data_IF_595107746797
#
_entry.id   IF_595107746797
#
_cell.length_a   1.000
_cell.length_b   1.000
_cell.length_c   1.000
_cell.angle_alpha   90.00
_cell.angle_beta   90.00
_cell.angle_gamma   90.00
#
_symmetry.space_group_name_H-M   'P 1'
#
loop_
_entity.id
_entity.type
_entity.pdbx_description
1 polymer ?
#
# COMPACT_ATOMS: atom_id res chain seq x y z
N UNK A 1 8.41 12.69 -18.94
CA UNK A 1 8.68 13.04 -17.37
C UNK A 1 8.56 12.13 -16.22
N UNK A 2 8.81 10.54 -16.54
CA UNK A 2 9.10 9.88 -15.27
C UNK A 2 7.10 9.32 -15.16
N UNK A 3 6.37 9.61 -16.14
CA UNK A 3 5.09 8.84 -15.90
C UNK A 3 5.03 7.12 -16.03
N UNK A 4 5.91 7.13 -17.00
CA UNK A 4 5.84 5.37 -17.40
C UNK A 4 6.64 4.31 -16.28
N UNK A 5 7.27 4.82 -15.16
CA UNK A 5 7.49 4.37 -14.06
C UNK A 5 6.20 3.85 -13.33
N UNK A 6 5.16 4.39 -13.68
CA UNK A 6 3.50 3.70 -12.64
C UNK A 6 3.39 2.69 -13.72
N UNK A 7 3.97 2.24 -14.81
CA UNK A 7 4.07 0.78 -15.28
C UNK A 7 4.29 -0.45 -14.60
N UNK A 8 5.65 0.33 -13.69
CA UNK A 8 6.54 -1.08 -12.67
C UNK A 8 6.43 -0.88 -12.33
N UNK A 9 6.60 -2.24 -10.91
CA UNK A 9 6.66 -2.26 -10.00
C UNK A 9 7.50 -3.57 -9.38
N UNK A 10 8.75 -3.28 -8.47
CA UNK A 10 9.06 -4.93 -7.81
C UNK A 10 7.84 -5.47 -6.67
N UNK A 11 7.63 -6.67 -7.07
CA UNK A 11 6.93 -7.89 -6.57
C UNK A 11 7.65 -8.23 -4.89
N UNK A 12 7.34 -8.43 -4.05
CA UNK A 12 7.58 -9.99 -3.13
C UNK A 12 6.61 -10.45 -2.42
N UNK A 13 6.54 -11.60 -2.27
CA UNK A 13 5.25 -12.29 -1.77
C UNK A 13 3.97 -11.70 -2.14
N UNK A 14 3.75 -11.17 -3.75
CA UNK A 14 3.02 -11.10 -4.12
C UNK A 14 2.19 -12.21 -4.99
N UNK A 15 0.78 -12.84 -4.53
CA UNK A 15 0.38 -14.05 -5.36
C UNK A 15 -0.01 -13.76 -6.90
N UNK A 16 -0.45 -14.49 -7.85
CA UNK A 16 -1.11 -14.15 -9.08
C UNK A 16 -2.69 -13.97 -8.79
N UNK A 17 -3.02 -12.92 -9.55
CA UNK A 17 -4.74 -13.19 -9.34
C UNK A 17 -5.04 -11.41 -8.93
N UNK A 18 -4.26 -10.61 -7.94
CA UNK A 18 -3.92 -9.46 -7.49
C UNK A 18 -4.61 -8.69 -8.80
N UNK A 19 -5.62 -8.01 -8.32
CA UNK A 19 -6.23 -6.79 -9.49
C UNK A 19 -6.06 -5.34 -9.66
N UNK A 20 -4.63 -5.28 -9.00
CA UNK A 20 -4.55 -4.00 -9.27
C UNK A 20 -2.65 -3.64 -10.32
N UNK A 21 -2.73 -2.78 -10.80
CA UNK A 21 -1.59 -2.21 -11.84
C UNK A 21 -0.37 -2.02 -10.92
N UNK A 22 0.82 -1.83 -11.17
CA UNK A 22 1.17 -3.05 -12.13
C UNK A 22 1.50 -4.61 -12.09
N UNK A 23 0.97 -4.77 -10.62
CA UNK A 23 1.31 -6.37 -10.04
C UNK A 23 0.15 -7.21 -10.55
N UNK A 24 -0.46 -6.91 -10.98
CA UNK A 24 -1.71 -7.93 -11.66
C UNK A 24 -0.65 -9.07 -13.14
N UNK A 25 -0.93 -10.32 -12.60
CA UNK A 25 -0.49 -11.20 -13.13
C UNK A 25 -1.09 -12.49 -13.19
N UNK A 26 -0.76 -13.31 -13.69
CA UNK A 26 -1.58 -14.52 -14.02
C UNK A 26 -0.22 -15.93 -13.88
N UNK A 27 -0.54 -16.93 -13.23
CA UNK A 27 0.36 -18.11 -13.50
C UNK A 27 0.53 -18.91 -14.14
N UNK A 28 -0.49 -18.96 -14.92
CA UNK A 28 -1.03 -20.08 -16.00
C UNK A 28 -2.10 -21.13 -15.56
N UNK A 29 -2.37 -21.01 -14.51
CA UNK A 29 -3.58 -21.63 -13.68
C UNK A 29 -4.92 -21.48 -14.39
N UNK A 30 -5.98 -21.45 -13.71
CA UNK A 30 -7.08 -21.51 -13.93
C UNK A 30 -7.80 -20.41 -14.26
N UNK A 31 -8.65 -19.87 -15.54
CA UNK A 31 -8.83 -18.84 -15.83
C UNK A 31 -9.99 -17.98 -14.69
N UNK A 32 -9.81 -16.80 -14.22
CA UNK A 32 -10.45 -16.63 -13.28
C UNK A 32 -10.46 -14.62 -13.36
N UNK A 33 -11.86 -13.91 -12.63
CA UNK A 33 -12.23 -12.36 -12.34
C UNK A 33 -11.65 -12.04 -11.10
N UNK A 34 -10.86 -11.33 -10.93
CA UNK A 34 -10.78 -10.53 -9.56
C UNK A 34 -10.97 -8.85 -9.94
N UNK A 35 -11.67 -8.57 -8.97
CA UNK A 35 -12.21 -6.80 -9.10
C UNK A 35 -11.42 -6.42 -8.00
N UNK A 36 -10.63 -5.43 -8.02
CA UNK A 36 -9.92 -4.28 -7.59
C UNK A 36 -10.68 -2.83 -7.08
N UNK A 37 -10.94 -2.42 -5.88
CA UNK A 37 -11.84 -1.29 -6.04
C UNK A 37 -11.39 -0.05 -5.21
N UNK A 38 -11.66 1.15 -5.34
CA UNK A 38 -11.51 2.53 -4.64
C UNK A 38 -12.32 2.51 -3.41
N UNK A 39 -11.47 2.12 -2.17
CA UNK A 39 -12.53 2.01 -1.00
C UNK A 39 -12.10 3.09 0.25
N UNK A 40 -11.41 3.75 0.02
CA UNK A 40 -10.88 4.71 0.61
C UNK A 40 -11.67 5.75 1.56
N UNK A 41 -12.71 5.92 0.75
CA UNK A 41 -14.02 6.97 1.33
C UNK A 41 -14.91 6.17 2.25
N UNK A 42 -15.13 4.78 2.26
CA UNK A 42 -15.33 4.20 3.29
C UNK A 42 -14.99 4.15 4.43
N UNK A 43 -13.91 4.35 4.86
CA UNK A 43 -13.51 4.56 5.87
C UNK A 43 -13.47 6.07 6.56
N UNK A 44 -13.12 7.25 5.36
CA UNK A 44 -13.80 8.70 5.82
C UNK A 44 -15.35 8.52 6.19
N UNK A 45 -15.86 7.96 6.06
CA UNK A 45 -17.49 7.78 5.94
C UNK A 45 -17.60 7.29 7.75
N UNK A 46 -17.16 6.50 7.24
CA UNK A 46 -17.58 5.47 9.07
C UNK A 46 -16.85 6.21 10.18
N UNK A 47 -15.65 6.92 10.14
CA UNK A 47 -14.86 7.64 10.97
C UNK A 47 -15.88 9.07 11.04
N UNK A 48 -16.67 9.81 9.95
CA UNK A 48 -16.83 10.87 10.63
C UNK A 48 -18.32 10.62 10.81
N UNK A 49 -18.79 9.96 11.09
CA UNK A 49 -20.20 8.77 11.36
C UNK A 49 -20.08 9.06 12.88
N UNK A 50 -19.21 8.38 13.67
CA UNK A 50 -18.82 7.81 15.07
C UNK A 50 -18.32 8.22 15.83
N UNK A 51 -18.82 8.22 16.73
CA UNK A 51 -18.55 8.97 18.16
C UNK A 51 -17.15 7.99 18.87
N UNK A 52 -16.88 6.80 18.47
CA UNK A 52 -15.80 5.97 19.07
C UNK A 52 -15.50 5.10 18.29
N UNK A 53 -14.04 4.63 18.42
CA UNK A 53 -13.41 3.88 17.64
C UNK A 53 -14.31 2.56 17.10
N UNK A 54 -14.95 1.99 18.38
CA UNK A 54 -15.50 0.70 17.76
C UNK A 54 -16.73 0.80 17.08
N UNK A 55 -17.32 1.63 16.99
CA UNK A 55 -18.39 2.27 16.60
C UNK A 55 -18.00 2.33 15.04
N UNK A 56 -16.71 2.97 14.70
CA UNK A 56 -16.34 3.43 13.61
C UNK A 56 -15.86 1.74 12.68
N UNK A 57 -15.43 1.04 13.54
CA UNK A 57 -14.54 -0.45 13.23
C UNK A 57 -15.90 -0.89 12.53
N UNK A 58 -16.93 -1.23 13.70
CA UNK A 58 -18.08 -1.76 12.91
C UNK A 58 -18.89 -1.23 11.96
N UNK A 59 -18.83 -0.14 11.71
CA UNK A 59 -19.89 0.72 10.22
C UNK A 59 -18.67 0.57 8.99
N UNK A 60 -17.34 0.55 9.55
CA UNK A 60 -16.42 0.22 8.21
C UNK A 60 -16.61 -0.82 8.13
N UNK A 61 -16.83 -2.10 8.98
CA UNK A 61 -16.78 -3.31 8.33
C UNK A 61 -18.19 -4.15 7.51
N UNK A 62 -19.29 -3.01 7.92
CA UNK A 62 -20.65 -3.65 7.46
C UNK A 62 -20.73 -3.39 6.04
N UNK A 63 -20.26 -1.55 5.88
CA UNK A 63 -19.92 -1.00 4.97
C UNK A 63 -19.11 -2.00 3.56
N UNK A 64 -18.28 -2.44 4.09
CA UNK A 64 -17.16 -3.08 3.29
C UNK A 64 -17.86 -4.30 2.80
N UNK A 65 -18.25 -4.99 3.70
CA UNK A 65 -19.15 -6.39 3.37
C UNK A 65 -20.62 -5.85 3.10
N UNK A 66 -21.62 -5.14 2.64
CA UNK A 66 -22.52 -4.67 1.72
C UNK A 66 -22.05 -4.44 0.58
N UNK A 67 -20.86 -3.49 -0.17
CA UNK A 67 -20.50 -3.39 -0.91
C UNK A 67 -19.70 -4.46 -1.87
N UNK A 68 -18.98 -5.15 -0.77
CA UNK A 68 -18.46 -6.37 -1.53
C UNK A 68 -19.38 -7.27 -2.05
N UNK A 69 -20.34 -7.28 -1.42
CA UNK A 69 -21.77 -8.49 -1.88
C UNK A 69 -21.88 -7.85 -3.10
N UNK A 70 -21.82 -6.45 -3.16
CA UNK A 70 -23.13 -6.03 -4.47
C UNK A 70 -22.00 -6.52 -5.52
N UNK A 71 -20.44 -6.09 -5.43
CA UNK A 71 -19.77 -6.13 -6.72
C UNK A 71 -19.09 -7.73 -6.86
N UNK A 72 -19.17 -8.17 -6.15
CA UNK A 72 -19.14 -9.88 -6.38
C UNK A 72 -20.17 -10.83 -7.30
N UNK A 73 -21.59 -9.93 -6.79
CA UNK A 73 -23.12 -10.18 -7.52
C UNK A 73 -22.67 -9.80 -8.65
N UNK A 74 -22.40 -8.81 -8.78
CA UNK A 74 -22.23 -8.34 -10.39
C UNK A 74 -21.00 -8.68 -11.19
N UNK A 75 -20.04 -8.93 -10.46
CA UNK A 75 -18.75 -9.99 -11.56
C UNK A 75 -19.53 -11.54 -11.77
N UNK A 76 -19.67 -12.01 -10.34
CA UNK A 76 -20.19 -13.53 -11.10
C UNK A 76 -21.38 -13.45 -12.14
N UNK A 77 -22.33 -12.42 -11.78
CA UNK A 77 -23.53 -12.54 -13.16
C UNK A 77 -22.75 -12.26 -14.37
N UNK A 78 -21.69 -11.17 -14.81
CA UNK A 78 -21.11 -10.95 -15.95
C UNK A 78 -20.19 -11.64 -16.22
N UNK A 79 -19.11 -13.06 -15.58
CA UNK A 79 -18.14 -13.58 -15.84
C UNK A 79 -18.55 -14.66 -16.97
N UNK A 80 -20.04 -15.16 -17.42
CA UNK A 80 -19.92 -16.11 -18.14
C UNK A 80 -19.66 -16.93 -18.18
N UNK A 81 -19.32 -17.87 -16.50
CA UNK A 81 -19.47 -18.81 -15.97
C UNK A 81 -17.61 -18.97 -15.52
N UNK A 82 -16.70 -18.37 -15.90
CA UNK A 82 -15.67 -17.91 -15.58
C UNK A 82 -15.62 -17.95 -14.16
N UNK A 83 -14.57 -18.46 -12.99
CA UNK A 83 -14.27 -18.37 -11.40
C UNK A 83 -14.42 -17.06 -11.46
N UNK A 84 -15.18 -16.54 -10.67
CA UNK A 84 -14.87 -15.00 -9.47
C UNK A 84 -13.84 -15.30 -8.55
N UNK A 85 -12.52 -15.10 -8.77
CA UNK A 85 -11.64 -15.22 -7.33
C UNK A 85 -11.98 -14.33 -6.17
N UNK A 86 -12.26 -13.00 -6.35
CA UNK A 86 -12.89 -12.38 -5.08
C UNK A 86 -12.44 -11.10 -5.37
N UNK A 87 -13.29 -10.14 -4.41
CA UNK A 87 -12.62 -8.84 -4.44
C UNK A 87 -11.42 -8.02 -3.74
N UNK A 88 -10.43 -7.45 -4.32
CA UNK A 88 -9.57 -7.02 -2.96
C UNK A 88 -10.35 -5.33 -2.75
N UNK A 89 -10.20 -5.25 -1.48
CA UNK A 89 -11.33 -4.29 -0.76
C UNK A 89 -10.06 -3.34 -0.28
N UNK A 90 -8.92 -3.45 -0.67
CA UNK A 90 -7.74 -2.72 -0.36
C UNK A 90 -8.34 -1.18 0.02
N UNK A 91 -7.85 -0.47 1.26
CA UNK A 91 -8.56 1.03 0.98
C UNK A 91 -7.88 2.34 -0.03
N UNK A 92 -8.22 1.41 -1.27
CA UNK A 92 -7.34 2.19 -2.32
C UNK A 92 -7.92 4.00 -2.24
N UNK A 93 -6.59 4.87 -2.49
CA UNK A 93 -7.70 6.47 -2.37
C UNK A 93 -7.98 6.69 -3.82
N UNK A 94 -8.23 7.51 -4.11
CA UNK A 94 -8.34 8.98 -5.00
C UNK A 94 -7.98 10.18 -4.27
N UNK A 95 -7.17 11.06 -5.11
CA UNK A 95 -6.59 12.40 -4.86
C UNK A 95 -7.44 13.51 -4.84
N UNK A 96 -8.25 13.47 -3.59
CA UNK A 96 -9.73 14.10 -3.16
C UNK A 96 -9.55 13.89 -1.51
N UNK A 97 -9.85 14.60 -0.48
CA UNK A 97 -9.68 14.32 0.78
C UNK A 97 -11.02 13.35 1.36
N UNK A 98 -12.13 13.52 0.43
CA UNK A 98 -13.32 12.51 0.80
C UNK A 98 -13.05 11.30 0.47
N UNK A 99 -12.29 10.75 -0.39
CA UNK A 99 -11.85 9.51 -0.91
C UNK A 99 -10.19 9.14 -0.62
N UNK A 100 -9.55 9.80 0.68
CA UNK A 100 -8.25 9.86 1.08
C UNK A 100 -8.09 9.30 2.42
N UNK A 101 -7.23 8.07 1.97
CA UNK A 101 -6.95 7.24 3.23
C UNK A 101 -5.89 8.02 4.15
N UNK A 102 -5.38 9.17 4.11
CA UNK A 102 -5.07 10.16 4.52
C UNK A 102 -5.60 10.88 5.63
N UNK A 103 -6.74 11.14 5.25
CA UNK A 103 -7.75 11.66 5.76
C UNK A 103 -8.38 10.68 6.62
N UNK A 104 -8.93 9.29 6.65
CA UNK A 104 -9.20 8.14 7.43
C UNK A 104 -7.98 8.28 8.31
N UNK A 105 -7.22 8.44 8.20
CA UNK A 105 -5.60 8.14 9.57
C UNK A 105 -5.58 9.14 9.93
N UNK A 106 -5.56 10.40 9.73
CA UNK A 106 -5.60 11.96 10.25
C UNK A 106 -7.04 11.99 11.23
N UNK A 107 -7.83 11.46 10.64
CA UNK A 107 -9.36 11.51 11.37
C UNK A 107 -8.68 10.39 12.64
N UNK A 108 -9.00 9.19 12.66
CA UNK A 108 -8.49 8.35 13.76
C UNK A 108 -7.37 8.69 14.59
N UNK A 109 -5.95 9.25 13.86
CA UNK A 109 -5.26 9.37 15.09
C UNK A 109 -4.62 10.59 15.57
N UNK A 110 -5.79 11.41 15.27
CA UNK A 110 -6.38 13.13 15.77
C UNK A 110 -4.89 14.29 15.30
N UNK A 111 -4.01 13.55 14.38
CA UNK A 111 -3.00 14.23 14.31
C UNK A 111 -2.34 14.10 12.68
N UNK A 112 -1.55 14.70 12.41
CA UNK A 112 -1.25 14.48 10.78
C UNK A 112 -0.17 13.60 10.50
N UNK A 113 -0.38 12.56 9.47
CA UNK A 113 0.29 11.82 9.28
C UNK A 113 1.72 11.89 8.87
N UNK A 114 2.66 10.99 9.35
CA UNK A 114 4.01 11.50 9.71
C UNK A 114 4.27 11.72 11.16
N UNK A 115 3.12 12.30 12.27
CA UNK A 115 3.46 12.07 13.72
C UNK A 115 3.32 10.64 14.10
N UNK A 116 3.85 10.59 15.61
CA UNK A 116 3.42 9.55 16.73
C UNK A 116 1.73 9.41 16.68
N UNK A 117 1.76 7.77 16.79
CA UNK A 117 0.30 7.03 16.50
C UNK A 117 -0.67 7.24 15.46
N UNK A 118 0.22 7.89 14.18
CA UNK A 118 0.14 7.10 12.61
C UNK A 118 0.31 5.86 12.50
N UNK A 119 1.40 5.03 12.80
CA UNK A 119 1.36 3.59 13.13
C UNK A 119 0.63 3.00 13.12
N UNK A 120 -0.07 3.30 14.80
CA UNK A 120 -1.69 2.38 15.36
C UNK A 120 -2.66 2.79 14.45
N UNK A 121 -2.86 4.34 13.92
CA UNK A 121 -4.00 4.35 13.17
C UNK A 121 -4.21 3.15 11.84
N UNK A 122 -2.85 3.47 11.35
CA UNK A 122 -2.83 2.52 10.40
C UNK A 122 -2.80 1.11 10.16
N UNK A 123 -2.76 0.40 11.70
CA UNK A 123 -2.41 -1.11 12.24
C UNK A 123 -4.08 -1.11 12.35
N UNK A 124 -4.90 -0.03 13.21
CA UNK A 124 -6.11 -0.48 13.47
C UNK A 124 -7.16 -0.08 12.14
N UNK A 125 -6.91 0.39 11.31
CA UNK A 125 -7.70 0.13 9.73
C UNK A 125 -7.50 -0.78 9.32
N UNK A 126 -5.98 -1.45 8.58
CA UNK A 126 -5.89 -2.76 8.50
C UNK A 126 -6.24 -3.57 9.06
N UNK A 127 -6.51 -3.85 9.89
CA UNK A 127 -6.76 -5.23 11.32
C UNK A 127 -8.30 -4.73 11.02
N UNK A 128 -9.05 -3.60 10.55
CA UNK A 128 -10.54 -3.64 10.49
C UNK A 128 -10.92 -4.08 9.17
N UNK A 129 -9.90 -3.70 8.37
CA UNK A 129 -10.04 -4.76 7.06
C UNK A 129 -10.35 -5.96 7.06
N UNK A 130 -9.23 -6.58 7.92
CA UNK A 130 -9.26 -8.23 8.23
C UNK A 130 -10.43 -8.67 8.65
N UNK A 131 -10.98 -8.21 9.80
CA UNK A 131 -12.27 -8.50 10.11
C UNK A 131 -13.57 -8.70 9.38
N UNK A 132 -13.64 -7.78 8.04
CA UNK A 132 -14.72 -8.17 7.22
C UNK A 132 -14.73 -9.62 6.75
N UNK A 133 -15.95 -10.19 6.43
CA UNK A 133 -16.04 -11.66 6.00
C UNK A 133 -16.94 -11.67 4.31
N UNK A 134 -15.42 -11.09 3.71
CA UNK A 134 -16.07 -11.25 2.05
C UNK A 134 -14.83 -12.05 1.38
N UNK A 135 -15.68 -12.94 0.17
CA UNK A 135 -14.48 -13.49 -0.51
C UNK A 135 -13.27 -12.73 -1.15
N UNK A 136 -12.58 -12.63 -0.98
CA UNK A 136 -11.35 -11.72 -1.08
C UNK A 136 -10.22 -12.10 -1.74
N UNK A 137 -9.70 -10.95 -2.60
CA UNK A 137 -8.08 -11.58 -2.84
C UNK A 137 -7.60 -10.03 -3.30
N UNK A 138 -6.08 -10.74 -3.70
CA UNK A 138 -5.03 -9.33 -3.94
C UNK A 138 -4.60 -9.15 -2.22
N UNK A 139 -4.38 -7.77 -2.14
CA UNK A 139 -3.67 -7.54 -1.04
C UNK A 139 -4.53 -7.57 0.54
N UNK A 140 -5.78 -6.70 -0.26
CA UNK A 140 -7.21 -6.86 0.85
C UNK A 140 -6.78 -6.27 2.33
N UNK A 141 -6.37 -4.85 1.97
CA UNK A 141 -5.52 -4.35 3.40
C UNK A 141 -5.39 -2.62 3.23
N UNK A 142 -4.73 -1.82 3.41
CA UNK A 142 -4.23 -0.10 3.17
C UNK A 142 -3.21 -0.48 2.69
N UNK A 143 -4.04 1.06 1.00
CA UNK A 143 -2.89 1.48 -0.07
C UNK A 143 -2.38 2.60 0.60
N UNK A 144 -1.07 3.10 0.35
CA UNK A 144 -0.09 4.26 0.99
C UNK A 144 0.36 4.80 -0.51
N UNK A 145 -0.74 5.27 -1.66
CA UNK A 145 0.32 5.78 -3.31
C UNK A 145 0.58 7.23 -3.05
N UNK A 146 1.31 7.74 -2.99
CA UNK A 146 1.61 8.92 -2.50
C UNK A 146 1.40 9.83 -3.60
N UNK A 147 1.21 9.75 -4.58
CA UNK A 147 0.44 10.32 -5.54
C UNK A 147 -0.88 10.39 -5.55
N UNK A 148 -1.36 9.64 -5.81
CA UNK A 148 -2.99 8.90 -5.79
C UNK A 148 -4.07 9.26 -4.29
N UNK A 149 -3.30 9.50 -3.38
CA UNK A 149 -4.11 10.23 -2.17
C UNK A 149 -3.36 11.55 -1.74
N UNK A 150 -4.85 12.89 -2.14
CA UNK A 150 -4.54 14.24 -1.89
C UNK A 150 -3.64 14.45 -0.26
N UNK A 151 -4.34 13.90 0.58
CA UNK A 151 -3.48 13.62 2.13
C UNK A 151 -1.95 13.73 2.08
N UNK A 152 -1.76 12.32 1.75
CA UNK A 152 -0.27 11.54 1.88
C UNK A 152 0.25 12.42 0.77
N UNK A 153 -0.10 12.89 -0.64
CA UNK A 153 0.80 14.17 -1.44
C UNK A 153 1.20 15.39 -0.60
N UNK A 154 0.13 15.84 -0.07
CA UNK A 154 0.31 17.37 0.81
C UNK A 154 1.59 16.75 2.15
N UNK A 155 1.28 15.92 2.87
CA UNK A 155 2.55 15.77 3.63
C UNK A 155 3.78 15.31 3.28
N UNK A 156 3.72 14.50 2.10
CA UNK A 156 5.16 14.09 1.50
C UNK A 156 5.62 15.47 1.20
N UNK A 157 4.58 16.38 0.31
CA UNK A 157 5.16 17.79 0.40
C UNK A 157 5.44 18.46 1.21
N UNK A 158 4.99 18.54 2.37
CA UNK A 158 5.12 19.15 3.25
C UNK A 158 6.64 18.43 4.15
N UNK A 159 7.28 17.70 3.55
CA UNK A 159 8.52 16.96 4.26
C UNK A 159 8.25 16.13 5.82
N UNK A 160 6.85 15.90 5.76
CA UNK A 160 6.38 15.13 6.75
C UNK A 160 6.13 13.62 6.70
N UNK A 161 5.81 13.29 5.30
CA UNK A 161 6.26 11.78 5.21
C UNK A 161 7.47 11.62 3.94
N UNK A 162 7.95 10.73 4.71
CA UNK A 162 9.06 10.29 3.58
C UNK A 162 9.25 8.83 3.27
N UNK A 163 10.10 8.05 2.84
CA UNK A 163 10.06 6.87 2.17
C UNK A 163 10.39 5.88 3.37
N UNK A 164 10.60 6.28 4.68
CA UNK A 164 11.31 5.53 5.98
C UNK A 164 9.76 5.35 6.40
N UNK A 165 8.98 6.64 6.77
CA UNK A 165 7.66 6.55 7.39
C UNK A 165 7.14 5.63 6.22
N UNK A 166 6.73 5.89 5.05
CA UNK A 166 5.74 4.37 3.98
C UNK A 166 6.65 3.13 4.07
N UNK A 167 7.62 2.60 4.43
CA UNK A 167 8.37 1.69 4.70
C UNK A 167 7.85 1.46 5.94
N UNK A 168 7.61 1.75 7.22
CA UNK A 168 7.54 1.56 8.48
C UNK A 168 5.68 1.42 8.33
N UNK A 169 4.95 2.22 7.91
CA UNK A 169 3.69 1.38 7.56
C UNK A 169 3.08 0.37 6.95
N UNK A 170 3.93 0.24 5.92
CA UNK A 170 4.20 -1.03 5.13
C UNK A 170 4.22 -2.29 6.10
N UNK A 171 4.79 -2.25 7.44
CA UNK A 171 5.12 -3.24 8.44
C UNK A 171 3.29 -3.93 8.81
N UNK A 172 2.58 -2.89 8.78
CA UNK A 172 1.16 -3.14 9.32
C UNK A 172 0.09 -2.67 8.63
N UNK A 173 0.25 -2.65 6.89
CA UNK A 173 -0.22 -2.26 5.86
C UNK A 173 -0.16 -3.10 4.80
N UNK A 174 -1.15 -3.70 3.35
CA UNK A 174 -0.83 -4.44 2.63
C UNK A 174 0.11 -4.39 1.48
N UNK A 175 0.09 -2.75 1.06
CA UNK A 175 0.59 -2.87 -0.02
C UNK A 175 2.50 -2.40 -0.23
N UNK A 176 3.19 -1.82 0.67
CA UNK A 176 4.51 -1.36 0.28
C UNK A 176 5.00 -0.01 -0.07
N UNK A 177 5.48 0.09 -0.76
CA UNK A 177 5.77 1.82 -1.28
C UNK A 177 5.42 1.79 -2.68
N UNK A 178 4.69 2.74 -2.37
CA UNK A 178 3.83 3.05 -3.71
C UNK A 178 3.25 4.28 -4.42
N UNK A 179 3.53 4.23 -5.99
CA UNK A 179 3.52 5.85 -6.41
C UNK A 179 4.69 6.88 -5.91
N UNK A 180 5.59 6.19 -5.40
CA UNK A 180 6.83 7.19 -4.56
C UNK A 180 7.74 7.89 -5.58
N UNK A 181 7.47 9.44 -5.62
CA UNK A 181 8.21 10.25 -6.19
C UNK A 181 9.56 10.17 -6.08
N UNK A 182 10.73 10.17 -6.45
CA UNK A 182 12.25 9.65 -6.16
C UNK A 182 13.06 10.72 -6.88
N UNK A 183 14.49 11.17 -6.68
CA UNK A 183 15.00 12.01 -8.13
C UNK A 183 15.41 11.31 -8.56
N UNK A 184 15.19 12.03 -9.98
CA UNK A 184 15.90 11.50 -11.06
C UNK A 184 17.24 11.27 -11.81
N UNK A 185 17.79 11.70 -11.29
CA UNK A 185 19.47 11.12 -10.94
C UNK A 185 19.34 9.97 -9.40
N UNK A 186 18.87 9.29 -9.12
CA UNK A 186 18.53 8.70 -8.08
C UNK A 186 19.90 7.24 -8.85
N UNK A 187 20.70 6.90 -8.30
CA UNK A 187 21.63 6.15 -8.32
C UNK A 187 20.86 4.31 -8.25
N UNK A 188 21.15 3.26 -9.71
CA UNK A 188 21.09 2.07 -9.19
C UNK A 188 21.14 1.12 -7.73
N UNK A 189 21.98 2.24 -7.03
CA UNK A 189 22.45 1.26 -5.71
C UNK A 189 21.28 1.73 -4.67
N UNK A 190 20.95 3.31 -4.78
CA UNK A 190 20.04 3.40 -3.72
C UNK A 190 18.74 2.77 -3.65
N UNK A 191 18.48 3.01 -4.88
CA UNK A 191 16.90 1.71 -5.81
C UNK A 191 17.18 0.48 -5.43
N UNK A 192 18.52 -0.73 -5.02
CA UNK A 192 18.31 -1.66 -5.35
C UNK A 192 18.06 -1.96 -3.65
N UNK A 193 18.93 -0.31 -3.04
CA UNK A 193 18.86 -0.58 -0.76
C UNK A 193 17.37 -0.57 -1.16
N UNK A 194 16.77 0.24 -1.29
CA UNK A 194 15.11 0.36 -0.62
C UNK A 194 14.32 -1.08 -1.28
N UNK A 195 14.88 -1.47 -2.40
CA UNK A 195 14.06 -2.53 -2.70
C UNK A 195 14.50 -3.49 -1.80
N UNK A 196 15.79 -3.93 -1.66
CA UNK A 196 16.16 -4.79 -0.80
C UNK A 196 15.28 -5.16 1.10
N UNK A 197 14.95 -3.60 1.07
CA UNK A 197 14.71 -3.19 2.46
C UNK A 197 13.07 -3.43 2.31
N UNK A 198 12.46 -3.36 1.29
CA UNK A 198 10.74 -3.56 0.87
C UNK A 198 10.54 -5.58 0.90
N UNK A 199 12.03 -5.79 0.26
CA UNK A 199 11.98 -7.54 0.34
C UNK A 199 11.95 -8.37 1.52
N UNK A 200 12.93 -7.86 2.70
CA UNK A 200 13.84 -8.01 3.66
C UNK A 200 12.22 -7.58 4.97
N UNK A 201 11.21 -6.86 4.50
CA UNK A 201 10.26 -6.80 5.15
C UNK A 201 9.26 -7.86 4.83
N UNK A 202 8.76 -7.52 3.99
CA UNK A 202 7.82 -8.80 3.30
C UNK A 202 8.52 -10.26 3.19
N UNK A 203 9.27 -10.61 3.36
CA UNK A 203 10.14 -11.68 3.66
C UNK A 203 9.96 -11.88 5.21
N UNK A 204 10.32 -11.40 6.03
CA UNK A 204 10.57 -11.32 7.72
C UNK A 204 8.93 -11.29 8.03
N UNK A 205 8.14 -10.77 7.59
CA UNK A 205 6.57 -10.64 8.24
C UNK A 205 5.61 -11.55 7.24
N UNK A 206 6.29 -12.37 6.64
CA UNK A 206 5.60 -13.44 5.30
C UNK A 206 4.02 -12.54 4.96
N UNK A 207 4.14 -11.91 4.01
CA UNK A 207 3.29 -10.63 3.58
C UNK A 207 3.44 -9.96 2.24
N UNK A 208 2.56 -10.28 1.40
CA UNK A 208 2.95 -9.35 -0.22
C UNK A 208 3.26 -7.84 0.12
N UNK A 209 4.11 -7.12 -0.40
CA UNK A 209 4.32 -6.01 -0.95
C UNK A 209 5.09 -5.48 -2.09
N UNK A 210 4.84 -4.58 -2.67
CA UNK A 210 5.38 -4.22 -3.58
C UNK A 210 5.94 -2.78 -3.63
N UNK A 211 6.59 -2.55 -4.61
CA UNK A 211 7.34 -1.30 -4.81
C UNK A 211 7.45 -0.32 -6.12
N UNK A 212 6.47 0.14 -6.47
CA UNK A 212 6.46 1.29 -7.07
C UNK A 212 6.84 2.80 -6.92
N UNK A 213 8.47 2.92 -7.50
CA UNK A 213 9.52 3.83 -7.06
C UNK A 213 9.35 4.66 -8.50
N UNK A 214 8.96 5.88 -8.43
CA UNK A 214 9.09 6.52 -9.78
C UNK A 214 9.99 7.71 -9.31
N UNK A 215 11.27 7.32 -10.00
CA UNK A 215 12.35 8.71 -10.11
C UNK A 215 11.63 9.54 -11.50
N UNK A 216 11.79 11.01 -11.25
CA UNK A 216 10.97 12.01 -12.21
C UNK A 216 12.26 12.43 -12.76
N UNK A 217 13.13 12.15 -13.82
CA UNK A 217 13.79 12.87 -14.84
C UNK A 217 13.60 14.49 -14.64
N UNK A 218 14.76 14.79 -14.47
CA UNK A 218 15.32 16.00 -14.30
C UNK A 218 14.85 16.65 -12.42
N UNK A 219 14.39 16.19 -11.99
CA UNK A 219 13.98 16.64 -10.72
C UNK A 219 15.02 16.13 -9.80
N UNK A 220 15.14 16.78 -8.78
CA UNK A 220 15.80 16.50 -7.26
C UNK A 220 14.94 16.81 -6.12
N UNK A 221 15.29 16.13 -5.29
CA UNK A 221 14.83 16.33 -3.23
C UNK A 221 14.10 17.78 -3.69
N UNK A 222 12.81 17.71 -3.33
CA UNK A 222 12.06 18.97 -2.54
C UNK A 222 11.37 19.49 -4.15
N UNK A 223 11.93 19.01 -5.00
CA UNK A 223 11.67 20.09 -6.31
C UNK A 223 9.52 19.65 -6.64
N UNK A 224 9.16 20.49 -6.78
CA UNK A 224 7.29 20.22 -7.11
C UNK A 224 7.50 19.17 -8.22
N UNK A 225 6.55 18.20 -8.22
CA UNK A 225 5.34 17.14 -9.30
C UNK A 225 4.81 17.31 -9.71
N UNK A 226 4.05 17.21 -10.58
CA UNK A 226 2.33 17.10 -11.24
C UNK A 226 2.58 17.28 -12.60
N UNK A 227 2.00 15.45 -12.30
CA UNK A 227 1.21 15.31 -14.11
C UNK A 227 -0.13 15.14 -14.08
N UNK A 228 -0.10 15.46 -15.48
CA UNK A 228 -1.35 15.50 -16.41
C UNK A 228 -2.31 14.76 -16.46
N UNK A 229 -2.79 13.89 -15.14
CA UNK A 229 -3.49 12.67 -14.62
C UNK A 229 -4.38 12.92 -13.78
N UNK A 230 -5.54 12.57 -13.92
CA UNK A 230 -6.60 12.45 -13.02
C UNK A 230 -7.23 12.25 -11.81
N UNK A 231 -5.90 10.93 -11.66
CA UNK A 231 -5.82 10.17 -10.30
C UNK A 231 -4.58 10.58 -9.58
N UNK A 232 -4.07 11.87 -9.89
CA UNK A 232 -2.11 12.18 -9.36
C UNK A 232 -2.62 13.07 -8.56
N UNK A 233 -2.47 13.65 -7.57
CA UNK A 233 -2.23 14.95 -6.89
C UNK A 233 -0.96 15.68 -6.99
N UNK A 234 -0.72 16.88 -6.73
CA UNK A 234 0.41 17.44 -6.55
C UNK A 234 1.23 17.28 -5.39
N UNK A 235 2.48 16.46 -6.23
CA UNK A 235 3.61 16.67 -4.52
C UNK A 235 4.86 16.93 -5.26
N UNK A 236 5.93 16.74 -4.06
CA UNK A 236 7.42 16.87 -4.59
C UNK A 236 8.31 15.28 -3.79
N UNK A 237 9.08 15.47 -5.15
CA UNK A 237 9.96 14.41 -4.94
C UNK A 237 10.84 14.31 -3.31
N UNK A 238 10.52 13.05 -3.19
CA UNK A 238 11.13 12.88 -1.44
C UNK A 238 12.45 12.67 -1.32
N UNK A 239 13.22 13.08 -0.76
CA UNK A 239 14.42 12.81 -0.38
C UNK A 239 15.07 11.14 -0.22
N UNK A 240 16.13 11.05 -0.83
CA UNK A 240 16.26 9.42 -0.55
C UNK A 240 17.84 9.50 0.40
N UNK A 241 18.31 9.22 1.23
CA UNK A 241 19.38 8.69 1.82
C UNK A 241 20.63 8.31 0.71
N UNK A 242 21.65 8.59 0.60
CA UNK A 242 22.53 7.80 0.15
C UNK A 242 22.95 6.20 1.12
N UNK A 243 22.62 5.51 0.21
CA UNK A 243 22.88 3.74 0.98
C UNK A 243 24.36 3.97 1.22
N UNK A 244 24.73 3.48 2.25
CA UNK A 244 26.21 3.11 2.95
C UNK A 244 27.46 2.09 1.60
N UNK A 245 28.28 2.84 1.75
CA UNK A 245 28.97 2.75 0.81
C UNK A 245 29.86 1.28 0.73
N UNK A 246 30.04 0.86 2.11
CA UNK A 246 30.56 -0.60 2.49
C UNK A 246 29.51 -1.81 3.50
N UNK A 247 29.15 -2.52 3.18
CA UNK A 247 28.62 -3.37 4.36
C UNK A 247 28.28 -4.98 3.51
N UNK A 248 27.98 -6.13 4.39
CA UNK A 248 28.32 -7.68 3.73
C UNK A 248 26.72 -7.61 2.94
N UNK A 249 26.00 -6.90 3.03
CA UNK A 249 24.93 -6.58 2.40
C UNK A 249 25.38 -6.30 0.56
N UNK A 250 25.92 -5.15 0.68
CA UNK A 250 26.27 -5.04 -0.61
C UNK A 250 27.54 -5.81 -1.20
N UNK A 251 28.02 -6.93 -1.28
CA UNK A 251 28.62 -7.86 -1.99
C UNK A 251 28.01 -9.37 -1.59
N UNK A 252 26.82 -9.25 -0.92
CA UNK A 252 26.31 -10.96 -0.96
C UNK A 252 25.39 -10.99 -2.74
N UNK A 253 25.38 -12.22 -2.98
CA UNK A 253 25.00 -11.92 -4.85
C UNK A 253 23.73 -12.16 -4.07
N UNK A 254 23.41 -13.30 -3.00
CA UNK A 254 22.58 -14.16 -2.66
C UNK A 254 22.11 -13.67 -1.03
N UNK A 255 21.02 -13.29 -0.43
CA UNK A 255 20.67 -13.13 0.98
C UNK A 255 19.68 -14.29 1.35
N UNK A 256 19.67 -14.78 2.18
CA UNK A 256 18.72 -15.76 3.08
C UNK A 256 18.06 -14.65 4.29
N UNK A 257 16.69 -14.56 3.71
CA UNK A 257 15.81 -14.18 4.90
C UNK A 257 14.58 -15.02 5.12
N UNK A 258 14.42 -15.67 6.01
CA UNK A 258 12.99 -16.21 6.49
C UNK A 258 12.03 -15.82 7.03
N UNK A 259 11.06 -16.23 7.03
CA UNK A 259 9.86 -15.11 8.12
C UNK A 259 9.91 -15.33 9.35
N UNK A 260 9.21 -14.37 10.17
CA UNK A 260 9.19 -14.45 12.06
C UNK A 260 9.30 -15.55 12.43
N UNK A 261 9.91 -16.67 13.45
CA UNK A 261 8.50 -17.73 13.66
C UNK A 261 7.68 -17.05 14.93
N UNK A 262 6.56 -17.48 14.91
CA UNK A 262 5.77 -17.45 15.88
C UNK A 262 6.02 -18.39 16.91
N UNK A 263 7.04 -17.85 17.81
CA UNK A 263 7.21 -18.92 19.06
C UNK A 263 5.84 -19.56 19.59
N UNK A 264 5.49 -20.42 19.37
CA UNK A 264 4.20 -21.02 20.44
C UNK A 264 5.12 -20.82 21.66
N UNK A 265 4.20 -20.73 22.81
CA UNK A 265 4.39 -21.39 23.94
C UNK A 265 4.67 -22.25 24.88
N UNK A 266 4.51 -23.37 23.65
CA UNK A 266 4.71 -25.01 24.09
C UNK A 266 6.12 -25.41 23.07
N UNK A 267 6.90 -24.78 22.44
CA UNK A 267 8.10 -25.27 21.53
C UNK A 267 9.14 -25.42 22.63
N UNK A 268 9.90 -26.43 22.72
CA UNK A 268 10.69 -26.80 23.56
C UNK A 268 11.65 -25.63 23.28
N UNK A 269 12.50 -25.32 23.94
CA UNK A 269 14.02 -24.49 23.79
C UNK A 269 14.61 -25.32 23.47
N UNK A 270 15.80 -24.36 22.54
CA UNK A 270 16.99 -25.11 21.54
C UNK A 270 18.07 -25.62 22.35
#
# INVERSE_FOLDING_TARGET
DGFDNLRFAALFNVPPGVPFLPGAYHDGGEASVAVGVEAAGLAVDALAASSSWPEAQKGLVESVEQHAGRVLEVARSASGGTRVAGVDFSLAPFPDAARSIGTAIERLSGGSIGQVSTLAAVACLAETIDRARVDRTGYSGIFLPVFEDAVLAARAAEGRVGLKDLLLYSSVCGTGLDTVPLPGDIDTKALSAILLDVAALALRLDKPLSARLMPIPGKRAGDAVRFDFPYFAPTRVIAVDSPAAAGLLSSAVTLSIGPRPRRRASDPEP
#
